data_IF_151349792442
#
_entry.id   IF_151349792442
#
_cell.length_a   1.000
_cell.length_b   1.000
_cell.length_c   1.000
_cell.angle_alpha   90.00
_cell.angle_beta   90.00
_cell.angle_gamma   90.00
#
_symmetry.space_group_name_H-M   'P 1'
#
loop_
_entity.id
_entity.type
_entity.pdbx_description
1 polymer ?
#
# COMPACT_ATOMS: atom_id res chain seq x y z
N UNK A 1 -13.19 -0.29 5.29
CA UNK A 1 -12.62 -0.28 4.30
C UNK A 1 -11.02 -0.50 4.40
N UNK A 2 -10.76 0.82 5.40
CA UNK A 2 -9.04 1.01 5.24
C UNK A 2 -8.34 -0.60 5.68
N UNK A 3 -9.42 -0.99 7.02
CA UNK A 3 -9.05 -1.92 7.85
C UNK A 3 -8.77 -3.42 7.09
N UNK A 4 -9.94 -3.55 5.53
CA UNK A 4 -10.27 -4.61 5.28
C UNK A 4 -8.75 -4.20 4.03
N UNK A 5 -8.58 -3.34 3.42
CA UNK A 5 -7.16 -3.03 2.78
C UNK A 5 -6.13 -3.15 3.26
N UNK A 6 -5.85 -3.07 4.77
CA UNK A 6 -4.67 -3.44 5.48
C UNK A 6 -4.45 -5.04 5.90
N UNK A 7 -5.75 -5.49 5.96
CA UNK A 7 -5.93 -7.35 5.96
C UNK A 7 -4.97 -7.96 4.84
N UNK A 8 -5.55 -7.28 3.81
CA UNK A 8 -4.92 -7.65 2.27
C UNK A 8 -3.50 -7.45 2.12
N UNK A 9 -3.51 -5.90 2.19
CA UNK A 9 -2.24 -6.37 1.83
C UNK A 9 -1.11 -6.67 3.30
N UNK A 10 -1.69 -7.34 4.35
CA UNK A 10 -1.08 -7.99 4.99
C UNK A 10 -0.51 -9.19 4.74
N UNK A 11 -1.69 -9.94 3.49
CA UNK A 11 -0.98 -11.05 2.94
C UNK A 11 0.03 -11.18 1.63
N UNK A 12 0.26 -9.64 1.48
CA UNK A 12 1.30 -9.10 0.32
C UNK A 12 2.87 -9.85 0.28
N UNK A 13 3.42 -9.55 1.86
CA UNK A 13 4.97 -10.12 1.53
C UNK A 13 4.60 -11.50 1.28
N UNK A 14 3.92 -12.35 2.04
CA UNK A 14 4.13 -13.75 1.63
C UNK A 14 3.59 -14.39 0.54
N UNK A 15 2.53 -13.45 -0.01
CA UNK A 15 2.37 -14.35 -1.44
C UNK A 15 3.61 -13.27 -2.54
N UNK A 16 4.25 -12.26 -2.60
CA UNK A 16 5.33 -12.04 -3.14
C UNK A 16 6.65 -12.77 -2.89
N UNK A 17 6.96 -13.25 -1.78
CA UNK A 17 8.02 -13.73 -1.65
C UNK A 17 7.89 -15.67 -2.17
N UNK A 18 6.59 -15.69 -2.40
CA UNK A 18 6.35 -16.92 -3.24
C UNK A 18 6.32 -17.30 -4.72
N UNK A 19 6.53 -16.00 -5.26
CA UNK A 19 6.08 -15.60 -6.56
C UNK A 19 7.67 -15.40 -7.16
N UNK A 20 8.79 -14.64 -5.55
CA UNK A 20 10.05 -14.40 -5.50
C UNK A 20 10.58 -16.03 -6.46
N UNK A 21 10.23 -16.76 -5.28
CA UNK A 21 10.49 -18.11 -5.41
C UNK A 21 10.36 -19.18 -6.81
N UNK A 22 9.50 -18.91 -7.62
CA UNK A 22 8.98 -19.22 -8.86
C UNK A 22 9.82 -18.56 -10.15
N UNK A 23 11.01 -17.79 -9.61
CA UNK A 23 11.90 -16.86 -10.58
C UNK A 23 11.29 -15.64 -11.33
N UNK A 24 10.31 -14.91 -10.94
CA UNK A 24 9.63 -14.04 -10.84
C UNK A 24 10.45 -12.47 -9.89
N UNK A 25 10.82 -11.73 -10.59
CA UNK A 25 11.43 -10.32 -10.40
C UNK A 25 10.51 -9.48 -9.43
N UNK A 26 10.62 -8.19 -8.60
CA UNK A 26 10.16 -7.49 -8.17
C UNK A 26 9.37 -6.92 -9.54
N UNK A 27 10.16 -6.36 -10.41
CA UNK A 27 10.11 -5.10 -11.42
C UNK A 27 8.82 -5.43 -12.29
N UNK A 28 8.73 -7.02 -12.45
CA UNK A 28 8.10 -8.21 -13.30
C UNK A 28 6.83 -7.73 -12.43
N UNK A 29 6.43 -8.15 -11.15
CA UNK A 29 5.56 -8.42 -10.04
C UNK A 29 4.74 -7.20 -9.99
N UNK A 30 5.80 -5.73 -10.01
CA UNK A 30 4.90 -4.88 -9.92
C UNK A 30 4.27 -4.89 -11.24
N UNK A 31 4.60 -5.05 -12.66
CA UNK A 31 4.12 -4.31 -13.84
C UNK A 31 3.07 -5.61 -14.16
N UNK A 32 2.72 -7.01 -13.82
CA UNK A 32 1.95 -7.71 -13.77
C UNK A 32 1.08 -8.03 -12.81
N UNK A 33 0.95 -7.29 -11.67
CA UNK A 33 -0.28 -7.03 -10.44
C UNK A 33 -0.90 -5.88 -11.08
N UNK A 34 -0.30 -4.91 -11.82
CA UNK A 34 -0.95 -3.76 -12.42
C UNK A 34 -2.01 -4.08 -13.83
N UNK A 35 -1.10 -4.89 -14.92
CA UNK A 35 -1.39 -5.46 -16.30
C UNK A 35 -2.76 -6.39 -15.67
N UNK A 36 -2.32 -7.59 -15.25
CA UNK A 36 -3.62 -8.39 -14.78
C UNK A 36 -4.82 -8.23 -14.35
N UNK A 37 -4.87 -7.01 -13.64
CA UNK A 37 -5.90 -6.21 -12.95
C UNK A 37 -6.55 -5.45 -13.92
N UNK A 38 -6.03 -5.01 -14.99
CA UNK A 38 -6.93 -4.04 -16.14
C UNK A 38 -8.05 -4.85 -16.23
N UNK A 39 -8.44 -6.07 -17.10
CA UNK A 39 -9.53 -6.50 -17.29
C UNK A 39 -10.78 -6.50 -16.54
N UNK A 40 -10.44 -6.68 -15.21
CA UNK A 40 -11.33 -6.91 -14.07
C UNK A 40 -11.96 -5.51 -14.15
N UNK A 41 -10.86 -4.62 -13.87
CA UNK A 41 -10.99 -3.00 -13.54
C UNK A 41 -12.06 -2.34 -14.91
N UNK A 42 -11.21 -2.94 -16.03
CA UNK A 42 -12.19 -2.86 -16.95
C UNK A 42 -13.64 -2.97 -16.57
N UNK A 43 -14.07 -3.89 -16.82
CA UNK A 43 -15.26 -4.81 -16.59
C UNK A 43 -16.37 -4.23 -15.65
N UNK A 44 -15.57 -4.22 -14.75
CA UNK A 44 -16.16 -3.56 -13.33
C UNK A 44 -16.79 -2.14 -13.17
N UNK A 45 -15.58 -1.27 -14.29
CA UNK A 45 -16.09 -0.06 -14.48
C UNK A 45 -16.72 0.21 -15.58
N UNK A 46 -17.15 -0.73 -16.58
CA UNK A 46 -18.30 -0.44 -17.54
C UNK A 46 -19.52 -1.28 -16.99
N UNK A 47 -19.23 -1.82 -16.01
CA UNK A 47 -20.80 -2.23 -15.05
C UNK A 47 -20.99 -1.32 -14.54
N UNK A 48 -20.65 -0.90 -13.12
CA UNK A 48 -20.54 -0.18 -12.13
C UNK A 48 -20.57 1.69 -12.58
N UNK A 49 -19.57 2.10 -13.07
CA UNK A 49 -19.68 3.21 -13.35
C UNK A 49 -19.93 3.35 -14.61
N UNK A 50 -20.49 2.84 -15.82
CA UNK A 50 -21.25 2.74 -17.05
C UNK A 50 -20.33 3.79 -17.83
N UNK A 51 -19.76 3.89 -17.56
CA UNK A 51 -18.56 4.88 -18.71
C UNK A 51 -16.90 4.62 -18.10
N UNK A 52 -15.73 4.42 -18.86
CA UNK A 52 -14.28 4.69 -18.83
C UNK A 52 -13.82 6.03 -19.28
N UNK A 53 -14.54 6.60 -19.60
CA UNK A 53 -14.40 8.51 -20.29
C UNK A 53 -13.91 9.10 -18.73
N UNK A 54 -12.53 9.57 -18.82
CA UNK A 54 -12.38 10.58 -18.14
C UNK A 54 -11.83 12.21 -18.67
N UNK A 55 -12.20 12.96 -17.87
CA UNK A 55 -11.74 14.62 -18.75
C UNK A 55 -10.29 14.35 -18.78
N UNK A 56 -9.87 14.88 -19.97
CA UNK A 56 -8.41 14.79 -20.36
C UNK A 56 -7.66 15.92 -19.41
N UNK A 57 -8.50 17.05 -18.93
CA UNK A 57 -7.66 18.15 -17.94
C UNK A 57 -7.02 17.08 -16.21
N UNK A 58 -7.93 16.01 -16.38
CA UNK A 58 -7.33 15.39 -15.32
C UNK A 58 -6.50 13.98 -15.61
N UNK A 59 -5.85 13.68 -16.65
CA UNK A 59 -5.11 12.99 -17.19
C UNK A 59 -3.34 13.37 -16.10
N UNK A 60 -3.21 14.64 -16.45
CA UNK A 60 -1.65 14.71 -15.51
C UNK A 60 -1.83 14.34 -13.81
N UNK A 61 -2.60 14.31 -13.34
CA UNK A 61 -2.77 14.95 -11.69
C UNK A 61 -3.15 13.07 -11.50
N UNK A 62 -3.70 12.36 -12.17
CA UNK A 62 -4.10 10.98 -12.77
C UNK A 62 -2.69 10.44 -12.75
N UNK A 63 -1.43 10.73 -13.54
CA UNK A 63 -0.66 9.60 -13.57
C UNK A 63 0.44 10.27 -12.84
N UNK A 64 0.75 11.49 -12.55
CA UNK A 64 1.31 11.35 -11.02
C UNK A 64 1.08 10.70 -9.81
N UNK A 65 -0.22 10.35 -9.60
CA UNK A 65 -0.45 9.84 -8.14
C UNK A 65 -0.20 7.95 -8.87
N UNK A 66 -0.36 7.90 -10.20
CA UNK A 66 0.11 6.52 -10.51
C UNK A 66 1.33 6.24 -10.54
N UNK A 67 2.19 6.79 -11.15
CA UNK A 67 3.60 6.91 -10.81
C UNK A 67 4.65 6.52 -9.65
N UNK A 68 3.50 7.38 -8.56
CA UNK A 68 3.97 7.76 -7.53
C UNK A 68 3.19 6.05 -6.48
N UNK A 69 2.25 6.00 -6.67
CA UNK A 69 1.09 5.01 -6.09
C UNK A 69 1.47 3.57 -6.70
N UNK A 70 1.30 3.10 -7.96
CA UNK A 70 1.38 1.90 -8.42
C UNK A 70 2.49 1.50 -9.40
N UNK A 71 3.52 2.68 -9.43
CA UNK A 71 4.78 2.04 -10.00
C UNK A 71 6.04 2.66 -9.11
N UNK A 72 6.21 3.34 -8.65
CA UNK A 72 7.46 3.91 -7.80
C UNK A 72 7.30 3.27 -6.50
N UNK A 73 6.02 3.13 -5.31
CA UNK A 73 6.05 3.32 -3.73
C UNK A 73 6.33 1.19 -4.10
N UNK A 74 5.70 0.48 -5.12
CA UNK A 74 5.83 -1.25 -4.72
C UNK A 74 6.90 -1.53 -5.68
N UNK A 75 7.35 -0.74 -6.50
CA UNK A 75 8.86 -0.76 -6.80
C UNK A 75 10.19 -1.00 -6.17
N UNK A 76 10.16 0.33 -5.23
CA UNK A 76 11.11 0.42 -4.02
C UNK A 76 10.93 -0.42 -3.20
N UNK A 77 9.80 -1.24 -2.52
CA UNK A 77 9.40 -2.14 -1.33
C UNK A 77 9.70 -3.03 -1.39
N UNK A 78 9.60 -3.31 -2.88
CA UNK A 78 9.09 -5.28 -3.28
C UNK A 78 11.10 -5.19 -3.59
N UNK A 79 11.68 -4.06 -4.16
CA UNK A 79 12.96 -4.48 -4.74
C UNK A 79 13.89 -4.86 -2.96
N UNK A 80 13.10 -3.96 -1.88
CA UNK A 80 13.60 -3.75 -1.13
C UNK A 80 14.12 -5.29 -0.17
N UNK A 81 13.15 -5.92 -0.62
CA UNK A 81 12.54 -8.10 0.09
C UNK A 81 14.16 -8.33 -0.74
N UNK A 82 14.53 -8.27 -1.81
CA UNK A 82 15.51 -8.81 -1.90
C UNK A 82 16.95 -8.89 -1.23
N UNK A 83 17.11 -7.92 -0.11
CA UNK A 83 18.06 -7.25 0.43
C UNK A 83 18.01 -7.42 2.04
N UNK A 84 17.03 -7.29 2.17
CA UNK A 84 16.69 -7.47 3.76
C UNK A 84 15.33 -7.92 3.85
N UNK A 85 14.54 -8.60 5.23
CA UNK A 85 13.82 -9.39 5.44
C UNK A 85 12.33 -8.75 4.95
N UNK A 86 11.35 -9.32 4.53
CA UNK A 86 10.07 -8.45 4.26
C UNK A 86 9.06 -7.09 5.32
N UNK A 87 9.36 -7.88 6.83
CA UNK A 87 9.15 -7.61 7.89
C UNK A 87 9.74 -6.29 8.00
N UNK A 88 11.00 -6.20 8.21
CA UNK A 88 11.54 -5.00 8.47
C UNK A 88 11.58 -4.01 7.14
N UNK A 89 11.46 -4.35 5.82
CA UNK A 89 10.88 -3.29 4.75
C UNK A 89 9.88 -2.75 4.73
N UNK A 90 8.79 -4.12 5.74
CA UNK A 90 7.27 -3.01 5.79
C UNK A 90 7.76 -2.43 6.97
N UNK A 91 8.37 -2.89 8.19
CA UNK A 91 8.28 -1.64 9.14
C UNK A 91 9.01 -0.34 8.97
N UNK A 92 9.86 -0.43 8.11
CA UNK A 92 10.68 0.93 7.63
C UNK A 92 9.25 1.96 6.45
N UNK A 93 9.26 1.02 5.46
CA UNK A 93 8.04 1.56 4.48
C UNK A 93 7.34 2.19 5.80
N UNK A 94 6.49 1.91 6.96
CA UNK A 94 5.75 2.63 7.67
C UNK A 94 5.97 3.77 8.01
N UNK A 95 7.24 4.27 8.17
CA UNK A 95 7.21 5.84 8.31
C UNK A 95 5.90 6.72 7.36
N UNK A 96 5.21 5.96 6.50
CA UNK A 96 4.58 6.89 5.73
C UNK A 96 3.68 7.34 5.92
N UNK A 97 2.73 6.61 7.39
CA UNK A 97 1.48 7.54 8.13
C UNK A 97 1.81 8.85 9.13
N UNK A 98 3.70 8.62 9.69
CA UNK A 98 4.24 9.72 10.12
C UNK A 98 4.17 11.18 9.02
N UNK A 99 4.53 10.34 7.80
CA UNK A 99 4.77 11.39 6.89
C UNK A 99 3.43 12.60 5.86
N UNK A 100 2.35 11.34 6.59
CA UNK A 100 0.86 12.18 5.75
C UNK A 100 0.50 13.35 6.59
N UNK A 101 0.58 12.29 7.85
CA UNK A 101 0.12 13.20 8.76
C UNK A 101 0.88 14.51 9.28
N UNK A 102 2.06 14.99 9.28
CA UNK A 102 3.05 15.74 9.27
C UNK A 102 2.61 17.09 8.00
N UNK A 103 3.22 16.30 7.45
CA UNK A 103 2.63 16.79 5.62
C UNK A 103 1.49 17.32 5.35
N UNK A 104 0.59 16.99 5.84
CA UNK A 104 -1.23 17.14 6.29
C UNK A 104 -1.40 18.24 6.94
N UNK A 105 -0.49 18.75 8.07
CA UNK A 105 -0.01 19.54 9.34
C UNK A 105 0.72 20.70 8.35
N UNK A 106 2.02 20.64 7.84
CA UNK A 106 2.63 21.34 7.20
C UNK A 106 2.47 22.04 6.02
N UNK A 107 2.28 21.07 4.99
CA UNK A 107 2.03 21.44 3.59
C UNK A 107 0.37 22.03 3.40
N UNK A 108 -0.85 21.59 4.16
CA UNK A 108 -2.41 21.61 3.76
C UNK A 108 -2.99 22.45 5.18
N UNK A 109 -1.95 22.71 6.09
CA UNK A 109 -2.65 23.35 7.20
C UNK A 109 -3.93 22.68 8.28
N UNK A 110 -3.91 21.21 7.60
CA UNK A 110 -4.71 20.44 8.77
C UNK A 110 -4.66 20.74 10.29
N UNK A 111 -5.53 20.69 10.73
CA UNK A 111 -6.13 20.74 12.26
C UNK A 111 -4.87 19.27 12.75
N UNK A 112 -4.05 19.71 13.28
CA UNK A 112 -3.51 18.35 14.56
C UNK A 112 -4.82 17.98 15.70
N UNK A 113 -5.48 17.36 16.05
CA UNK A 113 -5.98 16.82 16.72
C UNK A 113 -5.78 15.97 17.68
N UNK A 114 -6.12 15.85 19.05
CA UNK A 114 -5.44 15.13 19.74
C UNK A 114 -5.28 13.74 19.68
N UNK A 115 -6.37 13.25 19.56
CA UNK A 115 -7.05 12.06 19.23
C UNK A 115 -6.01 11.10 17.91
N UNK A 116 -5.65 11.99 17.07
CA UNK A 116 -4.86 11.91 15.44
C UNK A 116 -3.75 11.85 16.22
N UNK A 117 -2.92 12.72 16.80
CA UNK A 117 -1.65 12.66 17.44
C UNK A 117 -1.32 11.51 18.10
N UNK A 118 -2.18 11.32 19.12
CA UNK A 118 -1.92 9.61 19.92
C UNK A 118 -2.51 8.53 19.10
N UNK A 119 -2.99 9.20 18.15
CA UNK A 119 -3.35 7.63 17.54
C UNK A 119 -2.06 6.97 16.31
N UNK A 120 -1.17 8.25 15.82
CA UNK A 120 -0.36 8.19 15.23
C UNK A 120 0.98 7.42 15.78
N UNK A 121 1.26 8.43 17.27
CA UNK A 121 2.00 7.89 18.48
C UNK A 121 1.93 6.55 18.70
N UNK A 122 0.48 6.06 19.06
CA UNK A 122 0.59 4.87 19.28
C UNK A 122 0.64 3.72 17.87
N UNK A 123 0.41 4.42 16.57
CA UNK A 123 0.85 3.31 15.51
C UNK A 123 2.35 3.65 15.57
N UNK A 124 2.76 4.44 15.47
CA UNK A 124 4.47 4.53 15.49
C UNK A 124 4.76 3.87 15.87
N UNK A 125 5.04 3.83 17.42
CA UNK A 125 5.71 2.94 18.55
C UNK A 125 5.43 1.45 18.49
N UNK A 126 4.15 0.82 17.84
CA UNK A 126 3.35 0.02 17.93
C UNK A 126 4.12 -0.55 16.44
N UNK A 127 4.09 0.12 15.73
CA UNK A 127 5.15 -0.23 14.11
C UNK A 127 6.95 -0.84 14.75
N UNK A 128 6.75 0.07 15.07
CA UNK A 128 8.58 0.20 15.62
C UNK A 128 8.94 -1.30 16.47
N UNK A 129 7.96 -1.58 17.17
CA UNK A 129 7.71 -2.98 18.07
C UNK A 129 8.06 -4.23 17.56
N UNK A 130 7.59 -4.28 15.92
CA UNK A 130 7.92 -5.35 14.94
C UNK A 130 9.49 -5.65 14.83
N UNK A 131 10.33 -4.60 14.88
CA UNK A 131 11.61 -4.95 14.45
C UNK A 131 12.69 -5.71 15.70
N UNK A 132 12.87 -6.68 14.79
CA UNK A 132 13.95 -7.80 15.57
C UNK A 132 15.22 -7.56 15.02
N UNK A 133 16.05 -7.32 16.17
CA UNK A 133 17.21 -7.11 16.13
C UNK A 133 18.35 -7.59 15.44
N UNK A 134 18.10 -8.67 15.53
CA UNK A 134 19.04 -10.29 14.59
C UNK A 134 18.93 -10.51 13.16
N UNK A 135 18.32 -8.94 12.87
CA UNK A 135 17.85 -9.19 11.18
C UNK A 135 19.22 -7.99 10.64
N UNK A 136 19.84 -8.37 9.74
CA UNK A 136 21.13 -7.77 8.53
C UNK A 136 20.71 -5.97 8.55
N UNK A 137 21.43 -5.41 8.68
CA UNK A 137 21.65 -3.78 8.66
C UNK A 137 22.11 -3.94 6.56
N UNK A 138 21.61 -3.92 5.95
CA UNK A 138 21.71 -3.54 4.19
C UNK A 138 21.34 -2.62 3.69
N UNK A 139 21.88 -1.38 3.50
CA UNK A 139 21.55 -0.18 3.08
C UNK A 139 20.88 -0.36 1.63
N UNK A 140 21.50 -1.55 0.55
CA UNK A 140 20.31 -1.61 -0.35
C UNK A 140 19.05 -2.34 0.24
N UNK A 141 18.94 -2.56 0.64
CA UNK A 141 17.26 -2.86 1.36
C UNK A 141 16.62 -1.37 2.38
N UNK A 142 17.54 -1.29 3.10
CA UNK A 142 17.20 0.00 3.72
C UNK A 142 16.64 1.31 2.88
N UNK A 143 17.45 1.68 2.26
CA UNK A 143 17.43 2.98 1.37
C UNK A 143 15.70 2.79 0.80
N UNK A 144 15.95 1.74 -0.23
CA UNK A 144 14.65 1.69 -1.21
C UNK A 144 13.10 1.24 -0.35
N UNK A 145 13.09 0.60 0.97
CA UNK A 145 11.94 0.65 1.82
C UNK A 145 11.82 1.81 2.33
N UNK A 146 12.89 2.88 2.79
CA UNK A 146 12.82 3.91 3.05
C UNK A 146 12.14 5.10 2.63
N UNK A 147 12.42 5.20 0.67
CA UNK A 147 11.85 5.66 -0.21
C UNK A 147 10.97 5.19 -0.37
N UNK A 148 10.08 4.19 -0.47
CA UNK A 148 8.72 3.61 -0.46
C UNK A 148 8.25 4.35 0.38
N UNK A 149 8.25 4.65 1.51
CA UNK A 149 7.45 5.27 2.75
C UNK A 149 7.42 6.68 2.20
N UNK A 150 8.46 7.53 1.52
CA UNK A 150 8.10 8.80 1.31
C UNK A 150 7.31 8.80 -0.21
N UNK A 151 7.79 7.51 -1.21
CA UNK A 151 6.64 8.09 -2.78
C UNK A 151 5.42 7.57 -2.15
N UNK A 152 5.09 6.87 -0.79
CA UNK A 152 3.73 6.10 -0.33
C UNK A 152 2.70 7.56 0.20
N UNK A 153 4.01 8.11 0.82
CA UNK A 153 3.12 9.67 1.66
C UNK A 153 2.49 10.58 0.42
N UNK A 154 3.85 10.97 -0.67
CA UNK A 154 3.02 11.82 -1.62
C UNK A 154 2.22 11.60 -1.96
N UNK A 155 2.17 9.80 -3.07
CA UNK A 155 1.01 9.41 -3.27
C UNK A 155 -0.66 10.01 -2.40
N UNK A 156 -0.14 9.28 -1.39
CA UNK A 156 -1.63 9.18 -0.22
C UNK A 156 -1.72 11.09 -0.12
N UNK A 157 -1.02 11.58 -0.25
CA UNK A 157 -1.44 13.47 0.43
C UNK A 157 -1.80 13.85 -1.39
N UNK A 158 -1.39 13.59 -2.33
CA UNK A 158 -1.98 13.88 -3.88
C UNK A 158 -3.17 13.22 -4.08
N UNK A 159 -3.44 11.91 -3.74
CA UNK A 159 -4.68 11.51 -3.54
C UNK A 159 -5.76 11.71 -2.86
N UNK A 160 -5.35 12.43 -1.85
CA UNK A 160 -6.17 13.24 -0.53
C UNK A 160 -7.11 14.58 -1.05
N UNK A 161 -5.95 14.93 -2.10
CA UNK A 161 -6.35 16.18 -2.88
C UNK A 161 -6.47 16.54 -4.17
N UNK A 162 -6.57 15.18 -4.57
CA UNK A 162 -6.98 15.13 -6.04
C UNK A 162 -8.67 15.84 -6.27
N UNK A 163 -8.38 16.57 -7.36
CA UNK A 163 -9.55 17.71 -7.44
C UNK A 163 -10.60 17.25 -7.91
N UNK A 164 -10.12 15.91 -8.78
CA UNK A 164 -11.49 15.21 -9.86
C UNK A 164 -12.15 14.29 -8.95
N UNK A 165 -12.72 14.16 -7.92
CA UNK A 165 -13.36 13.35 -7.19
C UNK A 165 -14.37 12.65 -7.42
N UNK A 166 -14.74 13.74 -8.72
CA UNK A 166 -16.76 12.99 -9.46
C UNK A 166 -15.94 11.77 -10.24
N UNK A 167 -14.64 11.89 -10.60
CA UNK A 167 -14.41 10.40 -11.20
C UNK A 167 -14.81 9.23 -10.69
N UNK A 168 -15.59 7.94 -11.10
CA UNK A 168 -16.13 6.61 -10.73
C UNK A 168 -14.57 6.11 -9.70
N UNK A 169 -14.54 5.51 -9.10
CA UNK A 169 -13.92 4.76 -8.35
C UNK A 169 -13.08 4.11 -8.98
N UNK A 170 -13.82 3.19 -9.66
CA UNK A 170 -13.59 2.03 -10.77
C UNK A 170 -12.50 2.20 -12.31
N UNK A 171 -13.16 3.71 -12.32
CA UNK A 171 -12.58 4.22 -13.60
C UNK A 171 -11.40 4.80 -13.42
N UNK A 172 -11.02 5.07 -12.17
CA UNK A 172 -10.24 5.91 -11.74
C UNK A 172 -8.67 5.10 -11.54
N UNK A 173 -8.98 3.84 -10.86
CA UNK A 173 -8.53 3.07 -10.23
C UNK A 173 -7.66 2.08 -11.69
N UNK A 174 -8.62 1.86 -12.48
CA UNK A 174 -8.40 1.58 -14.09
C UNK A 174 -6.61 2.41 -14.93
N UNK A 175 -7.60 3.47 -14.90
CA UNK A 175 -6.08 4.45 -15.37
C UNK A 175 -5.02 4.70 -14.48
N UNK A 176 -5.27 4.53 -13.59
CA UNK A 176 -4.02 4.58 -12.11
C UNK A 176 -2.99 3.10 -12.22
N UNK A 177 -3.72 2.23 -12.59
CA UNK A 177 -3.28 0.77 -12.83
C UNK A 177 -3.01 0.69 -14.26
N UNK A 178 -3.83 1.37 -15.30
CA UNK A 178 -2.87 0.97 -16.31
C UNK A 178 -1.74 2.12 -16.85
N UNK A 179 -1.90 2.89 -16.18
CA UNK A 179 -0.68 3.85 -16.28
C UNK A 179 0.76 3.15 -15.49
N UNK A 180 0.62 3.19 -14.22
CA UNK A 180 1.70 2.58 -13.47
C UNK A 180 1.68 1.43 -14.08
N UNK A 181 1.15 0.16 -14.46
CA UNK A 181 1.58 -0.69 -15.34
C UNK A 181 2.19 -0.96 -15.97
N UNK A 182 2.11 0.40 -17.25
CA UNK A 182 2.85 0.99 -17.98
C UNK A 182 3.76 1.40 -18.25
N UNK A 183 4.15 2.08 -17.58
CA UNK A 183 5.47 2.44 -16.35
C UNK A 183 6.62 1.21 -16.18
N UNK A 184 5.97 0.58 -15.21
CA UNK A 184 6.41 -0.09 -14.78
C UNK A 184 7.05 -1.52 -16.07
N UNK A 185 5.96 -1.97 -16.58
CA UNK A 185 7.03 -2.21 -18.07
C UNK A 185 7.50 -1.99 -18.62
N UNK A 186 7.58 -0.83 -19.10
CA UNK A 186 8.56 0.21 -19.70
C UNK A 186 10.14 0.11 -18.37
N UNK A 187 10.31 0.18 -17.49
CA UNK A 187 11.07 -0.30 -17.13
C UNK A 187 11.58 -1.46 -16.64
N UNK A 188 11.19 -2.21 -16.87
CA UNK A 188 11.01 -3.99 -16.84
C UNK A 188 11.94 -3.78 -18.12
N UNK A 189 11.16 -3.44 -18.93
CA UNK A 189 11.84 -3.68 -20.88
C UNK A 189 13.21 -3.34 -20.95
N UNK A 190 13.32 -1.94 -20.67
CA UNK A 190 14.19 -0.95 -20.78
C UNK A 190 15.70 -1.59 -19.52
N UNK A 191 15.62 -1.97 -18.69
CA UNK A 191 16.54 -2.29 -17.90
C UNK A 191 16.95 -4.03 -18.08
N UNK A 192 15.99 -4.86 -19.33
CA UNK A 192 16.24 -6.18 -19.34
C UNK A 192 16.04 -6.78 -18.31
N UNK A 193 14.95 -6.57 -17.11
CA UNK A 193 14.43 -7.23 -16.11
C UNK A 193 13.34 -7.92 -16.08
N UNK A 194 12.65 -7.82 -17.52
CA UNK A 194 11.51 -8.78 -17.49
C UNK A 194 11.43 -10.19 -17.29
N UNK A 195 10.73 -11.19 -16.08
CA UNK A 195 11.31 -12.11 -15.75
C UNK A 195 10.10 -12.97 -15.79
N UNK A 196 9.02 -13.49 -16.97
CA UNK A 196 7.84 -14.00 -17.14
C UNK A 196 8.27 -15.33 -16.53
N UNK A 197 6.61 -15.47 -15.81
CA UNK A 197 6.29 -16.61 -15.15
C UNK A 197 6.64 -17.69 -16.23
N UNK A 198 6.96 -18.96 -15.40
CA UNK A 198 7.25 -19.89 -16.43
C UNK A 198 5.77 -21.24 -16.40
N UNK A 199 5.79 -21.53 -14.98
CA UNK A 199 4.42 -22.35 -14.41
C UNK A 199 2.66 -21.57 -14.83
N UNK A 200 2.24 -22.72 -14.99
CA UNK A 200 0.65 -22.24 -15.13
C UNK A 200 0.16 -22.02 -13.29
N UNK A 201 0.71 -22.30 -12.32
CA UNK A 201 0.56 -22.01 -11.21
C UNK A 201 1.17 -20.87 -11.02
N UNK A 202 2.68 -20.58 -11.45
CA UNK A 202 3.19 -19.00 -11.17
C UNK A 202 2.44 -17.91 -11.30
N UNK A 203 1.81 -18.44 -12.70
CA UNK A 203 0.62 -17.41 -13.60
C UNK A 203 -0.67 -17.32 -12.39
N UNK A 204 -1.12 -18.23 -12.17
CA UNK A 204 -2.34 -17.83 -10.77
C UNK A 204 -2.08 -17.30 -9.94
N UNK A 205 -0.58 -17.80 -9.52
CA UNK A 205 -0.03 -16.97 -7.81
C UNK A 205 -0.02 -15.20 -9.02
N UNK A 206 0.57 -14.98 -9.83
CA UNK A 206 0.78 -13.80 -9.94
C UNK A 206 -0.76 -13.02 -10.23
N UNK A 207 -1.61 -13.47 -10.77
CA UNK A 207 -3.25 -13.32 -10.87
C UNK A 207 -3.88 -13.56 -10.10
N UNK A 208 -4.08 -14.43 -8.70
CA UNK A 208 -4.39 -13.99 -7.17
C UNK A 208 -3.42 -13.03 -6.64
N UNK A 209 -2.28 -12.69 -7.06
CA UNK A 209 -1.75 -11.28 -6.38
C UNK A 209 -2.53 -10.11 -6.72
N UNK A 210 -2.59 -10.29 -8.24
CA UNK A 210 -3.39 -8.67 -8.71
C UNK A 210 -5.02 -8.28 -8.80
N UNK A 211 -5.16 -9.57 -8.38
CA UNK A 211 -6.73 -9.19 -7.65
C UNK A 211 -6.79 -8.99 -6.57
N UNK A 212 -6.24 -9.67 -5.55
CA UNK A 212 -6.12 -9.27 -4.30
C UNK A 212 -5.56 -7.77 -3.68
N UNK A 213 -4.36 -7.45 -4.47
CA UNK A 213 -3.89 -6.65 -4.32
C UNK A 213 -3.96 -5.14 -4.85
N UNK A 214 -4.20 -5.41 -6.36
CA UNK A 214 -4.85 -4.09 -6.81
C UNK A 214 -6.34 -3.72 -7.17
N UNK A 215 -6.97 -5.05 -7.41
CA UNK A 215 -8.45 -4.72 -7.32
C UNK A 215 -9.13 -4.94 -6.25
N UNK A 216 -8.54 -5.81 -4.98
CA UNK A 216 -8.51 -5.41 -3.50
C UNK A 216 -8.57 -4.58 -2.50
N UNK A 217 -6.96 -4.64 -2.37
CA UNK A 217 -6.73 -3.71 -1.51
C UNK A 217 -6.46 -2.09 -1.55
N UNK A 218 -5.72 -2.27 -3.01
CA UNK A 218 -5.86 -0.55 -3.50
C UNK A 218 -6.89 0.10 -3.87
N UNK A 219 -7.73 -0.31 -4.28
CA UNK A 219 -8.94 0.20 -4.68
C UNK A 219 -9.77 0.60 -3.38
N UNK A 220 -9.99 -0.55 -2.61
CA UNK A 220 -10.51 -0.30 -1.06
C UNK A 220 -9.63 0.66 -0.28
N UNK A 221 -8.53 0.89 -0.20
CA UNK A 221 -7.39 2.02 0.47
C UNK A 221 -7.91 3.33 -0.43
N UNK A 222 -7.60 3.66 -1.97
CA UNK A 222 -8.02 4.70 -2.17
C UNK A 222 -9.11 5.02 -2.51
N UNK A 223 -10.54 4.49 -2.33
CA UNK A 223 -12.08 4.64 -1.85
C UNK A 223 -11.54 5.15 -0.15
N UNK A 224 -11.14 4.79 0.61
CA UNK A 224 -11.15 5.40 2.22
C UNK A 224 -10.50 7.06 2.22
N UNK A 225 -9.26 6.46 1.55
CA UNK A 225 -8.69 8.40 1.37
C UNK A 225 -9.59 9.35 0.88
N UNK A 226 -10.50 8.91 0.00
CA UNK A 226 -11.62 9.60 -0.50
C UNK A 226 -12.56 10.25 0.34
N UNK A 227 -13.21 8.88 0.96
CA UNK A 227 -14.43 9.29 2.11
C UNK A 227 -13.56 9.98 3.35
N UNK A 228 -12.45 9.49 4.16
CA UNK A 228 -12.08 9.86 5.47
C UNK A 228 -10.60 10.55 5.50
N UNK A 229 -9.89 10.94 4.49
CA UNK A 229 -9.01 11.59 3.78
C UNK A 229 -7.92 10.94 4.59
N UNK A 230 -6.37 11.42 3.85
CA UNK A 230 -4.92 10.77 3.77
C UNK A 230 -4.46 10.35 4.75
N UNK A 231 -4.72 11.23 6.19
CA UNK A 231 -4.28 11.25 7.70
C UNK A 231 -4.95 9.80 8.35
N UNK A 232 -6.44 9.83 8.19
CA UNK A 232 -7.30 8.76 8.83
C UNK A 232 -6.60 7.29 8.16
N UNK A 233 -6.67 7.04 6.83
CA UNK A 233 -6.49 6.10 5.99
C UNK A 233 -5.30 5.90 6.16
N UNK A 234 -4.51 6.58 6.44
CA UNK A 234 -2.79 6.11 6.50
C UNK A 234 -2.54 5.22 7.44
N UNK A 235 -3.11 5.86 8.64
CA UNK A 235 -3.19 5.64 10.01
C UNK A 235 -3.77 4.29 10.68
N UNK A 236 -4.96 4.03 9.59
CA UNK A 236 -5.50 2.80 9.78
C UNK A 236 -5.31 1.47 9.01
N UNK A 237 -4.04 1.70 8.18
CA UNK A 237 -3.69 0.84 7.35
C UNK A 237 -2.44 -0.11 7.89
N UNK A 238 -2.01 0.61 9.07
CA UNK A 238 -1.13 -0.17 10.22
C UNK A 238 -1.50 -0.94 10.52
N UNK A 239 -2.65 -1.57 10.44
CA UNK A 239 -3.26 -2.90 10.53
C UNK A 239 -2.81 -4.14 9.85
N UNK A 240 -1.93 -3.81 8.82
CA UNK A 240 -1.58 -4.66 7.44
C UNK A 240 -0.41 -4.99 8.37
N UNK A 241 1.05 -4.11 9.14
CA UNK A 241 2.17 -5.48 10.17
C UNK A 241 1.34 -6.21 11.22
N UNK A 242 0.30 -5.85 11.77
CA UNK A 242 -0.66 -7.02 12.61
C UNK A 242 -0.46 -8.27 12.10
N UNK A 243 -1.86 -7.48 10.44
CA UNK A 243 -2.19 -9.23 9.83
C UNK A 243 -1.18 -9.65 9.24
N UNK A 244 0.10 -9.37 8.84
CA UNK A 244 1.20 -10.13 8.61
C UNK A 244 2.27 -10.69 9.96
N UNK A 245 1.70 -10.09 11.13
CA UNK A 245 2.19 -11.74 12.07
C UNK A 245 1.54 -12.64 12.19
N UNK A 246 -0.14 -12.15 11.99
CA UNK A 246 -1.31 -13.35 12.37
C UNK A 246 -0.63 -14.25 11.44
N UNK A 247 -0.23 -14.18 10.20
CA UNK A 247 -0.66 -14.95 9.62
C UNK A 247 1.12 -15.77 9.02
N UNK A 248 2.29 -15.07 9.34
CA UNK A 248 3.45 -15.83 9.83
C UNK A 248 3.25 -16.47 11.18
N UNK A 249 2.41 -16.34 11.99
CA UNK A 249 2.65 -17.42 13.21
C UNK A 249 1.92 -18.31 12.39
N UNK A 250 0.22 -18.18 12.08
CA UNK A 250 -0.38 -19.67 11.76
C UNK A 250 -0.47 -20.10 10.58
N UNK A 251 0.51 -19.94 9.57
CA UNK A 251 0.74 -19.80 8.02
C UNK A 251 1.81 -20.48 8.40
N UNK A 252 2.72 -19.91 8.56
CA UNK A 252 4.34 -20.21 8.55
C UNK A 252 4.74 -20.65 9.87
N UNK A 253 4.25 -20.75 11.25
CA UNK A 253 4.64 -21.61 12.78
C UNK A 253 5.83 -20.17 13.14
N UNK A 254 5.77 -19.20 12.54
CA UNK A 254 6.75 -18.49 13.18
C UNK A 254 6.37 -17.94 14.63
N UNK A 255 7.56 -18.04 15.44
CA UNK A 255 7.93 -18.01 17.01
C UNK A 255 7.57 -16.78 17.43
N UNK A 256 6.68 -15.99 18.17
CA UNK A 256 5.80 -15.24 18.52
C UNK A 256 6.70 -14.03 19.76
N UNK A 257 6.93 -12.94 19.51
CA UNK A 257 8.06 -11.82 20.46
C UNK A 257 6.70 -11.39 21.40
N UNK A 258 7.15 -11.29 22.68
CA UNK A 258 6.02 -10.58 23.75
C UNK A 258 6.20 -9.07 23.03
N UNK A 259 6.94 -8.35 21.96
CA UNK A 259 7.35 -7.12 21.22
C UNK A 259 6.64 -6.98 20.55
N UNK A 260 6.33 -8.22 19.50
CA UNK A 260 5.29 -7.86 18.45
C UNK A 260 3.92 -8.09 18.82
N UNK A 261 3.45 -8.79 20.15
CA UNK A 261 2.34 -8.64 20.77
C UNK A 261 2.03 -7.34 20.94
N UNK A 262 2.84 -6.85 22.08
CA UNK A 262 2.65 -5.56 22.66
C UNK A 262 2.22 -4.63 21.29
N UNK A 263 3.58 -4.60 20.35
CA UNK A 263 3.11 -3.73 19.07
C UNK A 263 2.20 -4.35 18.57
N UNK A 264 1.49 -5.18 18.45
CA UNK A 264 0.29 -5.28 17.67
C UNK A 264 -1.30 -4.97 18.16
N UNK A 265 -0.91 -4.80 19.63
CA UNK A 265 -2.33 -3.90 20.45
C UNK A 265 -2.13 -2.75 20.70
N UNK A 266 -1.08 -2.40 20.21
CA UNK A 266 -0.78 -0.25 20.14
C UNK A 266 -1.18 0.06 18.87
N UNK A 267 -1.06 -0.96 17.63
CA UNK A 267 -1.54 -0.45 16.42
C UNK A 267 -3.33 -0.68 16.03
N UNK A 268 -3.75 -1.70 16.89
CA UNK A 268 -5.08 -1.80 16.74
C UNK A 268 -5.65 -0.89 18.01
N UNK A 269 -4.64 -0.78 18.85
CA UNK A 269 -5.58 0.68 19.32
C UNK A 269 -5.47 1.76 18.68
N UNK A 270 -4.50 2.27 17.97
CA UNK A 270 -4.20 3.38 17.16
C UNK A 270 -5.10 3.18 16.26
N UNK A 271 -5.70 2.15 15.91
CA UNK A 271 -7.18 2.21 14.53
C UNK A 271 -8.19 2.65 15.78
N UNK A 272 -8.39 2.05 16.74
CA UNK A 272 -9.52 2.77 17.84
C UNK A 272 -9.74 3.91 17.91
N UNK A 273 -8.53 4.78 18.47
CA UNK A 273 -8.75 6.20 18.61
C UNK A 273 -8.88 6.64 17.21
N UNK A 274 -8.27 6.36 16.36
CA UNK A 274 -8.78 7.18 15.08
C UNK A 274 -10.45 7.12 14.39
N UNK A 275 -10.97 5.85 14.86
CA UNK A 275 -12.29 5.51 14.69
C UNK A 275 -13.45 6.32 15.73
N UNK A 276 -12.54 6.70 17.04
CA UNK A 276 -13.64 7.33 17.90
C UNK A 276 -14.20 8.69 17.52
N UNK A 277 -12.57 9.01 17.08
CA UNK A 277 -12.54 10.38 16.84
C UNK A 277 -13.48 10.60 15.41
N UNK A 278 -13.44 10.08 14.61
CA UNK A 278 -14.40 10.25 13.45
C UNK A 278 -16.33 10.03 13.90
N UNK A 279 -16.52 9.19 14.80
CA UNK A 279 -17.39 9.11 15.10
C UNK A 279 -18.03 10.54 16.49
N UNK A 280 -17.48 10.83 17.30
CA UNK A 280 -17.63 12.23 17.93
C UNK A 280 -17.30 13.72 17.33
N UNK A 281 -16.91 13.41 16.45
CA UNK A 281 -16.78 14.73 15.33
C UNK A 281 -17.75 15.06 14.29
N UNK A 282 -18.83 13.77 14.27
CA UNK A 282 -19.86 13.53 13.37
C UNK A 282 -20.98 14.12 13.96
N UNK A 283 -21.14 14.35 15.75
CA UNK A 283 -21.60 14.75 16.45
C UNK A 283 -22.02 16.11 16.77
N UNK A 284 -21.29 16.92 16.45
CA UNK A 284 -20.46 18.43 16.31
C UNK A 284 -20.76 19.01 14.77
#
# INVERSE_FOLDING_TARGET
MAVLSAVIYGLMPLMAVNIYAGGVNAVTLVALRNILALPVLAIIAVIKDKSLKIPLKALPGISEIAVLGMAATPLLLLSSYNYIDSSVSTVIHFIYPILVVVGGILLFKEKATSFGIAGLLCCTVGVMLFYDSKQSFDLAGIIPAALSGVTCAAYVMMLSRFKYKNIPIFTFSFYVSAIGGGVTLLVAAVTNRLTLPVGVGDWGLCLLFALSVTVGAVLLYQKSIFIIGGSKASVLSALEPTTSLFVGILIMGEGVSVCKLIGSALVIASGLIITFEGIIGKKQ
#
